data_IF_538786376816
#
_entry.id   IF_538786376816
#
_cell.length_a   1.000
_cell.length_b   1.000
_cell.length_c   1.000
_cell.angle_alpha   90.00
_cell.angle_beta   90.00
_cell.angle_gamma   90.00
#
_symmetry.space_group_name_H-M   'P 1'
#
loop_
_entity.id
_entity.type
_entity.pdbx_description
1 polymer ?
#
# COMPACT_ATOMS: atom_id res chain seq x y z
N UNK A 1 -1.02 -4.31 -8.25
CA UNK A 1 -0.57 -5.22 -8.08
C UNK A 1 -0.92 -6.75 -7.38
N UNK A 2 -1.10 -6.44 -5.82
CA UNK A 2 -1.66 -6.89 -4.80
C UNK A 2 -3.52 -7.55 -5.25
N UNK A 3 -4.22 -6.71 -5.52
CA UNK A 3 -5.68 -6.89 -5.94
C UNK A 3 -5.38 -7.41 -7.15
N UNK A 4 -5.01 -8.10 -8.41
CA UNK A 4 -4.70 -8.82 -9.41
C UNK A 4 -4.24 -9.72 -8.84
N UNK A 5 -3.17 -10.16 -8.35
CA UNK A 5 -3.07 -11.40 -7.32
C UNK A 5 -4.11 -12.00 -6.58
N UNK A 6 -5.26 -11.52 -5.71
CA UNK A 6 -5.80 -12.09 -4.74
C UNK A 6 -7.56 -12.01 -5.81
N UNK A 7 -7.49 -11.52 -7.04
CA UNK A 7 -8.39 -12.18 -8.01
C UNK A 7 -7.46 -13.10 -8.44
N UNK A 8 -6.19 -13.19 -9.24
CA UNK A 8 -6.17 -14.73 -9.55
C UNK A 8 -6.08 -15.98 -8.84
N UNK A 9 -6.05 -15.22 -7.48
CA UNK A 9 -5.72 -16.70 -6.50
C UNK A 9 -7.51 -17.06 -6.30
N UNK A 10 -8.49 -16.19 -6.67
CA UNK A 10 -9.88 -16.56 -6.74
C UNK A 10 -10.40 -16.60 -4.80
N UNK A 11 -9.53 -15.37 -3.87
CA UNK A 11 -9.84 -15.45 -2.88
C UNK A 11 -10.90 -14.82 -2.21
N UNK A 12 -11.37 -13.77 -3.16
CA UNK A 12 -12.71 -12.75 -3.17
C UNK A 12 -13.99 -13.15 -3.85
N UNK A 13 -14.81 -13.03 -4.00
CA UNK A 13 -15.99 -12.99 -4.86
C UNK A 13 -15.90 -12.25 -5.85
N UNK A 14 -15.43 -11.46 -6.13
CA UNK A 14 -15.36 -10.03 -6.90
C UNK A 14 -13.66 -9.11 -7.13
N UNK A 15 -13.96 -9.20 -8.97
CA UNK A 15 -12.83 -8.02 -8.67
C UNK A 15 -12.80 -6.83 -7.93
N UNK A 16 -14.14 -6.23 -7.90
CA UNK A 16 -14.07 -5.31 -6.95
C UNK A 16 -14.05 -4.82 -4.89
N UNK A 17 -14.45 -6.44 -4.66
CA UNK A 17 -13.63 -6.66 -3.46
C UNK A 17 -11.99 -7.03 -3.65
N UNK A 18 -11.92 -7.77 -4.66
CA UNK A 18 -10.19 -7.79 -4.42
C UNK A 18 -9.61 -6.12 -4.62
N UNK A 19 -10.22 -5.18 -5.32
CA UNK A 19 -9.52 -4.09 -5.45
C UNK A 19 -9.74 -3.34 -4.00
N UNK A 20 -10.93 -3.42 -3.58
CA UNK A 20 -11.32 -2.64 -1.77
C UNK A 20 -10.46 -3.25 -0.95
N UNK A 21 -10.14 -4.71 -1.29
CA UNK A 21 -9.29 -5.34 0.15
C UNK A 21 -8.31 -4.82 -0.11
N UNK A 22 -7.55 -5.14 -1.02
CA UNK A 22 -6.47 -4.49 -1.56
C UNK A 22 -5.69 -2.94 -0.91
N UNK A 23 -7.17 -1.72 -1.41
CA UNK A 23 -6.72 -0.67 -1.33
C UNK A 23 -6.85 -0.07 0.55
N UNK A 24 -7.51 -0.95 0.81
CA UNK A 24 -7.66 -0.89 2.59
C UNK A 24 -6.81 -1.19 2.84
N UNK A 25 -6.20 -2.06 2.69
CA UNK A 25 -5.03 -2.94 3.23
C UNK A 25 -3.69 -2.23 2.98
N UNK A 26 -3.25 -1.72 1.76
CA UNK A 26 -1.89 -1.02 1.15
C UNK A 26 -2.26 0.35 1.81
N UNK A 27 -3.50 0.96 2.33
CA UNK A 27 -3.60 2.16 2.79
C UNK A 27 -3.39 2.31 3.83
N UNK A 28 -3.84 1.03 4.88
CA UNK A 28 -3.52 0.90 6.14
C UNK A 28 -4.93 1.11 6.99
N UNK A 29 -5.66 1.26 6.34
CA UNK A 29 -7.19 1.50 6.83
C UNK A 29 -7.38 0.35 7.62
N UNK A 30 -7.72 -0.55 7.20
CA UNK A 30 -8.11 -1.74 8.09
C UNK A 30 -9.63 -2.06 8.46
N UNK A 31 -10.40 -1.81 7.45
CA UNK A 31 -12.02 -1.66 8.10
C UNK A 31 -12.14 -3.11 8.39
N UNK A 32 -11.28 -4.40 8.29
CA UNK A 32 -12.02 -5.74 8.80
C UNK A 32 -12.95 -6.32 8.16
N UNK A 33 -14.09 -5.69 7.48
CA UNK A 33 -15.08 -5.33 6.37
C UNK A 33 -15.07 -6.93 5.96
N UNK A 34 -14.20 -6.81 4.79
CA UNK A 34 -13.40 -8.07 4.02
C UNK A 34 -12.27 -8.66 4.69
N UNK A 35 -12.49 -10.17 4.61
CA UNK A 35 -11.40 -10.69 5.33
C UNK A 35 -11.39 -12.04 4.61
N UNK A 36 -9.39 -12.34 4.38
CA UNK A 36 -9.18 -13.40 3.19
C UNK A 36 -9.06 -14.48 4.10
N UNK A 37 -9.34 -15.72 3.64
CA UNK A 37 -9.40 -16.77 3.99
C UNK A 37 -7.82 -17.18 4.91
N UNK A 38 -8.43 -18.06 5.61
CA UNK A 38 -7.40 -18.53 6.67
C UNK A 38 -6.18 -18.64 5.85
N UNK A 39 -5.81 -19.72 4.55
CA UNK A 39 -4.77 -19.86 3.68
C UNK A 39 -3.73 -18.53 3.24
N UNK A 40 -4.61 -17.86 3.34
CA UNK A 40 -3.98 -16.42 2.64
C UNK A 40 -4.15 -15.01 3.76
N UNK A 41 -4.18 -15.16 4.99
CA UNK A 41 -3.89 -14.19 5.65
C UNK A 41 -3.16 -13.77 6.34
N UNK A 42 -2.07 -13.99 5.68
CA UNK A 42 -0.43 -13.70 6.40
C UNK A 42 -0.01 -12.66 4.89
N UNK A 43 -1.06 -12.85 3.46
CA UNK A 43 -0.58 -12.02 2.84
C UNK A 43 -0.86 -10.70 3.12
N UNK A 44 -2.46 -10.18 3.92
CA UNK A 44 -2.54 -9.49 4.56
C UNK A 44 -1.81 -8.05 5.01
N UNK A 45 -1.45 -8.20 6.14
CA UNK A 45 0.10 -7.89 6.92
C UNK A 45 1.35 -7.57 5.77
N UNK A 46 1.83 -8.35 4.98
CA UNK A 46 3.11 -8.07 3.67
C UNK A 46 2.38 -7.11 2.65
N UNK A 47 1.45 -6.91 2.62
CA UNK A 47 0.50 -5.93 1.62
C UNK A 47 0.54 -4.82 2.29
N UNK A 48 0.27 -4.53 3.60
CA UNK A 48 -0.27 -3.24 4.42
C UNK A 48 1.61 -2.88 4.93
N UNK A 49 2.43 -3.41 5.54
CA UNK A 49 3.64 -3.16 5.44
C UNK A 49 4.52 -2.70 4.30
N UNK A 50 3.92 -3.50 2.83
CA UNK A 50 4.74 -2.99 1.63
C UNK A 50 4.27 -1.05 1.30
N UNK A 51 2.91 -0.48 1.99
CA UNK A 51 2.44 0.27 1.62
C UNK A 51 2.97 1.37 2.68
N UNK A 52 3.19 0.78 3.99
CA UNK A 52 3.66 2.01 4.70
C UNK A 52 5.55 2.12 4.31
N UNK A 53 6.30 1.17 4.01
CA UNK A 53 7.12 1.60 3.56
C UNK A 53 7.10 1.88 2.29
N UNK A 54 6.47 2.22 1.05
CA UNK A 54 6.33 3.04 0.16
C UNK A 54 5.74 4.07 0.37
N UNK A 55 4.81 4.32 1.51
CA UNK A 55 4.64 5.78 1.93
C UNK A 55 5.40 6.63 2.70
N UNK A 56 6.48 5.95 3.50
CA UNK A 56 7.61 6.37 4.02
C UNK A 56 8.33 6.92 2.96
N UNK A 57 9.18 5.76 2.22
CA UNK A 57 9.72 6.22 1.22
C UNK A 57 10.00 7.06 0.48
N UNK A 58 8.16 7.09 -0.46
CA UNK A 58 7.94 8.67 -0.77
C UNK A 58 7.95 9.61 -0.45
N UNK A 59 7.55 9.68 1.04
CA UNK A 59 7.61 11.08 2.27
C UNK A 59 9.11 11.29 2.36
N UNK A 60 10.26 10.31 2.40
CA UNK A 60 11.40 10.83 2.72
C UNK A 60 12.11 11.27 1.45
N UNK A 61 12.10 10.87 0.29
CA UNK A 61 12.54 11.28 -1.12
C UNK A 61 12.14 12.55 -1.54
N UNK A 62 10.69 12.45 -0.77
CA UNK A 62 10.22 14.20 -1.08
C UNK A 62 10.86 15.23 -0.92
N UNK A 63 11.08 15.29 0.58
CA UNK A 63 11.75 15.40 1.38
C UNK A 63 13.34 15.82 1.14
N UNK A 64 13.74 14.92 0.84
CA UNK A 64 15.55 15.21 -0.03
C UNK A 64 15.16 15.71 -1.19
N UNK A 65 14.27 15.83 -2.05
CA UNK A 65 14.30 17.00 -3.12
C UNK A 65 14.25 18.15 -2.67
N UNK A 66 13.13 18.32 -1.97
CA UNK A 66 12.38 19.95 -1.66
C UNK A 66 13.71 20.48 -0.67
N UNK A 67 14.30 19.49 0.21
CA UNK A 67 15.56 20.60 1.24
C UNK A 67 16.80 20.54 0.19
N UNK A 68 16.98 19.72 -0.78
CA UNK A 68 18.03 19.87 -1.78
C UNK A 68 17.70 21.09 -2.84
N UNK A 69 16.30 21.50 -3.20
CA UNK A 69 16.05 22.86 -4.06
C UNK A 69 15.83 23.83 -3.17
N UNK A 70 15.74 23.62 -2.00
CA UNK A 70 15.44 24.97 -0.70
C UNK A 70 17.35 25.42 -0.53
N UNK A 71 18.52 24.20 -0.25
CA UNK A 71 19.39 24.58 -0.39
C UNK A 71 19.92 25.54 -1.67
N UNK A 72 19.80 25.04 -2.46
CA UNK A 72 19.98 25.51 -4.27
C UNK A 72 19.71 27.09 -4.24
N UNK A 73 18.24 27.35 -3.46
CA UNK A 73 17.75 28.59 -3.87
C UNK A 73 18.27 29.65 -2.54
N UNK A 74 18.73 29.11 -1.52
CA UNK A 74 19.17 30.19 -0.74
C UNK A 74 20.35 30.48 -0.65
N UNK A 75 21.31 29.54 -1.16
CA UNK A 75 22.89 29.42 -1.57
C UNK A 75 23.13 30.51 -2.65
N UNK A 76 22.63 31.40 -3.26
CA UNK A 76 22.70 32.37 -4.00
C UNK A 76 22.63 33.69 -3.29
#
# INVERSE_FOLDING_TARGET
VWALFFWWQNCLPDIGSSLYFSGVTYATIGYGDLLLPKEWQLFGPVEGLTGILMCGLSAAFFFVILSRKILELHGR
#
